data_IF_496905694694
#
_entry.id   IF_496905694694
#
_cell.length_a   1.000
_cell.length_b   1.000
_cell.length_c   1.000
_cell.angle_alpha   90.00
_cell.angle_beta   90.00
_cell.angle_gamma   90.00
#
_symmetry.space_group_name_H-M   'P 1'
#
loop_
_entity.id
_entity.type
_entity.pdbx_description
1 polymer ?
#
# COMPACT_ATOMS: atom_id res chain seq x y z
N UNK A 1 5.68 -9.79 8.36
CA UNK A 1 4.16 -9.68 8.08
C UNK A 1 3.07 -8.85 9.06
N UNK A 2 3.00 -9.40 9.97
CA UNK A 2 2.06 -9.01 11.13
C UNK A 2 3.22 -7.43 11.51
N UNK A 3 4.38 -7.43 11.53
CA UNK A 3 4.93 -6.12 12.21
C UNK A 3 4.98 -5.14 10.83
N UNK A 4 4.67 -5.34 9.74
CA UNK A 4 4.71 -4.52 8.59
C UNK A 4 3.11 -3.59 8.70
N UNK A 5 2.23 -4.89 8.72
CA UNK A 5 0.97 -4.14 8.73
C UNK A 5 0.42 -3.57 9.97
N UNK A 6 0.98 -3.55 11.26
CA UNK A 6 0.97 -2.74 12.48
C UNK A 6 1.94 -1.17 12.34
N UNK A 7 2.66 -1.09 10.97
CA UNK A 7 3.29 0.14 10.33
C UNK A 7 1.88 0.61 9.99
N UNK A 8 1.41 0.09 9.18
CA UNK A 8 0.59 0.52 8.08
C UNK A 8 -0.73 1.60 8.98
N UNK A 9 -1.16 0.41 9.90
CA UNK A 9 -2.15 0.95 10.95
C UNK A 9 -1.87 2.23 11.94
N UNK A 10 -0.63 2.25 12.24
CA UNK A 10 -0.16 3.05 13.04
C UNK A 10 -0.22 4.39 11.87
N UNK A 11 0.29 4.02 10.65
CA UNK A 11 0.38 5.54 9.51
C UNK A 11 -1.18 5.96 9.37
N UNK A 12 -1.88 4.69 9.43
CA UNK A 12 -3.33 5.39 8.77
C UNK A 12 -4.34 5.89 10.16
N UNK A 13 -4.01 5.39 11.29
CA UNK A 13 -4.45 6.05 12.40
C UNK A 13 -3.76 7.83 12.61
N UNK A 14 -2.24 8.24 12.89
CA UNK A 14 -1.91 9.37 12.18
C UNK A 14 -2.80 10.25 11.20
N UNK A 15 -2.98 9.45 10.28
CA UNK A 15 -3.88 10.24 8.85
C UNK A 15 -4.97 10.54 9.16
N UNK A 16 -5.61 9.76 9.93
CA UNK A 16 -7.15 9.82 10.58
C UNK A 16 -7.40 11.25 11.51
N UNK A 17 -6.36 11.22 11.99
CA UNK A 17 -6.21 12.48 13.14
C UNK A 17 -6.25 13.53 12.49
N UNK A 18 -5.34 13.70 11.55
CA UNK A 18 -4.70 15.05 11.55
C UNK A 18 -5.60 15.83 10.21
N UNK A 19 -6.26 14.67 9.16
CA UNK A 19 -6.87 15.47 7.74
C UNK A 19 -8.22 15.06 8.13
N UNK A 20 -9.35 14.53 9.03
CA UNK A 20 -10.49 13.66 8.84
C UNK A 20 -10.87 13.44 7.97
N UNK A 21 -9.73 11.88 7.63
CA UNK A 21 -10.10 11.22 6.28
C UNK A 21 -11.91 10.63 6.34
N UNK A 22 -12.15 10.30 5.28
CA UNK A 22 -13.64 9.86 5.32
C UNK A 22 -13.05 8.02 6.04
N UNK A 23 -14.13 7.38 6.55
CA UNK A 23 -13.48 6.04 6.75
C UNK A 23 -13.27 5.14 5.67
N UNK A 24 -14.06 5.56 4.41
CA UNK A 24 -13.88 4.66 3.19
C UNK A 24 -12.52 5.33 2.24
N UNK A 25 -12.20 6.48 2.90
CA UNK A 25 -11.21 6.21 2.34
C UNK A 25 -9.82 5.74 2.98
N UNK A 26 -9.74 5.74 4.19
CA UNK A 26 -8.86 4.67 5.45
C UNK A 26 -8.65 3.39 5.01
N UNK A 27 -9.95 3.11 4.52
CA UNK A 27 -10.28 1.25 4.10
C UNK A 27 -9.84 0.90 2.41
N UNK A 28 -9.62 1.63 2.20
CA UNK A 28 -8.78 2.21 0.50
C UNK A 28 -7.78 1.90 0.72
N UNK A 29 -6.83 2.93 1.34
CA UNK A 29 -5.59 2.82 1.46
C UNK A 29 -5.12 1.43 2.47
N UNK A 30 -5.92 0.40 3.34
CA UNK A 30 -5.67 -0.04 4.22
C UNK A 30 -5.54 -1.42 3.18
N UNK A 31 -6.33 -1.57 2.06
CA UNK A 31 -6.85 -2.52 1.34
C UNK A 31 -5.11 -2.65 0.45
N UNK A 32 -4.87 -1.15 0.22
CA UNK A 32 -4.04 -0.79 -1.53
C UNK A 32 -2.60 -1.71 -0.51
N UNK A 33 -2.45 -0.81 0.64
CA UNK A 33 -1.21 -1.40 1.30
C UNK A 33 -0.89 -2.75 1.97
N UNK A 34 -1.92 -2.80 2.13
CA UNK A 34 -2.12 -4.62 2.50
C UNK A 34 -1.74 -5.56 1.15
N UNK A 35 -2.46 -5.00 0.04
CA UNK A 35 -1.93 -6.13 -1.08
C UNK A 35 -0.44 -5.94 -1.41
N UNK A 36 -0.22 -4.88 -1.47
CA UNK A 36 1.57 -4.23 -1.72
C UNK A 36 2.30 -5.44 -0.60
N UNK A 37 1.84 -5.21 0.72
CA UNK A 37 2.99 -5.84 1.76
C UNK A 37 2.52 -7.56 1.91
N UNK A 38 1.75 -8.00 1.49
CA UNK A 38 1.59 -9.28 0.90
C UNK A 38 2.32 -9.96 -0.46
N UNK A 39 2.32 -9.29 -1.68
CA UNK A 39 3.17 -9.12 -2.36
C UNK A 39 5.14 -9.15 -2.03
N UNK A 40 5.11 -8.39 -1.37
CA UNK A 40 6.39 -8.10 -0.80
C UNK A 40 7.07 -8.93 -0.03
N UNK A 41 6.18 -9.49 1.00
CA UNK A 41 6.09 -10.36 1.72
C UNK A 41 6.50 -12.44 0.66
N UNK A 42 5.97 -12.27 -0.21
CA UNK A 42 5.88 -13.14 -0.76
C UNK A 42 7.28 -13.47 -1.74
N UNK A 43 7.87 -12.42 -2.26
CA UNK A 43 9.34 -12.10 -2.57
C UNK A 43 10.19 -12.16 -1.82
N UNK A 44 10.28 -12.14 0.03
CA UNK A 44 10.82 -12.37 1.05
C UNK A 44 11.24 -10.74 1.21
N UNK A 45 10.25 -9.81 0.92
CA UNK A 45 10.68 -8.70 1.57
C UNK A 45 9.80 -7.64 2.27
N UNK A 46 10.53 -7.15 2.88
CA UNK A 46 9.66 -6.33 4.40
C UNK A 46 9.68 -4.77 4.09
N UNK A 47 8.66 -4.12 4.35
CA UNK A 47 8.96 -2.55 4.46
C UNK A 47 10.46 -1.72 4.79
N UNK A 48 11.11 -2.22 5.34
CA UNK A 48 12.30 -1.79 5.94
C UNK A 48 13.37 -2.09 5.00
N UNK A 49 12.92 -3.46 3.78
CA UNK A 49 14.04 -3.56 3.11
C UNK A 49 13.77 -3.30 1.63
N UNK A 50 12.64 -3.57 1.32
CA UNK A 50 11.90 -2.83 -0.18
C UNK A 50 12.19 -1.50 -0.70
N UNK A 51 12.94 -1.57 -1.62
CA UNK A 51 13.96 -0.87 -2.65
C UNK A 51 12.68 -0.37 -3.45
N UNK A 52 13.39 0.76 -4.42
CA UNK A 52 12.45 1.79 -5.03
C UNK A 52 12.95 0.95 -6.28
N UNK A 53 13.21 -0.11 -6.83
CA UNK A 53 13.03 -0.78 -7.84
C UNK A 53 11.80 -2.07 -8.03
N UNK A 54 11.55 -2.64 -6.12
CA UNK A 54 11.08 -3.52 -5.69
C UNK A 54 9.61 -2.91 -6.18
N UNK A 55 9.52 -1.64 -5.28
CA UNK A 55 8.15 -0.53 -5.75
C UNK A 55 7.56 -0.77 -7.32
N UNK A 56 8.71 -0.36 -8.14
CA UNK A 56 8.65 -0.17 -9.79
C UNK A 56 7.83 -1.41 -10.02
N UNK A 57 8.32 -2.64 -9.63
CA UNK A 57 8.03 -4.32 -10.03
C UNK A 57 6.64 -4.03 -9.50
N UNK A 58 6.14 -3.75 -8.48
CA UNK A 58 5.27 -4.03 -8.04
C UNK A 58 4.12 -3.38 -9.01
N UNK A 59 4.29 -1.89 -9.33
CA UNK A 59 3.48 -1.50 -10.27
C UNK A 59 3.14 -1.94 -11.60
N UNK A 60 4.50 -2.48 -12.12
CA UNK A 60 4.53 -3.25 -13.64
C UNK A 60 3.56 -4.20 -13.33
N UNK A 61 3.61 -4.94 -12.19
CA UNK A 61 2.54 -6.05 -12.15
C UNK A 61 1.15 -5.79 -11.83
N UNK A 62 0.92 -4.79 -11.05
CA UNK A 62 -0.72 -4.35 -11.20
C UNK A 62 -1.29 -3.59 -12.60
N UNK A 63 -0.30 -3.06 -13.68
CA UNK A 63 -0.30 -2.53 -14.84
C UNK A 63 -0.87 -3.78 -15.31
N UNK A 64 0.14 -4.94 -15.70
CA UNK A 64 0.08 -6.07 -16.84
C UNK A 64 -1.17 -6.78 -16.17
N UNK A 65 -1.76 -6.53 -15.23
CA UNK A 65 -2.90 -7.44 -14.79
C UNK A 65 -4.28 -6.58 -14.60
N UNK A 66 -4.28 -5.55 -15.46
CA UNK A 66 -5.64 -4.77 -15.72
C UNK A 66 -5.96 -3.94 -14.33
N UNK A 67 -5.05 -3.96 -13.65
CA UNK A 67 -5.51 -3.26 -11.84
C UNK A 67 -5.22 -2.40 -11.95
N UNK A 68 -6.08 -1.04 -12.37
CA UNK A 68 -5.61 0.31 -12.87
C UNK A 68 -5.60 1.04 -10.90
N UNK A 69 -4.45 1.02 -10.84
CA UNK A 69 -4.38 1.92 -9.56
C UNK A 69 -5.20 3.08 -9.16
N UNK A 70 -6.03 3.12 -7.89
CA UNK A 70 -6.62 3.82 -7.99
C UNK A 70 -6.47 5.35 -7.90
N UNK A 71 -5.04 5.51 -7.68
CA UNK A 71 -4.38 6.94 -7.46
C UNK A 71 -4.08 7.48 -8.73
N UNK A 72 -4.60 7.32 -10.12
CA UNK A 72 -4.44 7.80 -11.45
C UNK A 72 -5.62 7.63 -12.18
N UNK A 73 -6.69 8.41 -11.57
CA UNK A 73 -7.42 9.59 -12.11
C UNK A 73 -6.89 11.28 -11.94
N UNK A 74 -5.89 11.50 -12.45
CA UNK A 74 -5.70 12.96 -12.85
C UNK A 74 -5.31 12.87 -14.32
N UNK A 75 -5.50 14.06 -14.88
CA UNK A 75 -5.14 14.00 -16.63
C UNK A 75 -6.11 12.80 -17.13
#
# INVERSE_FOLDING_TARGET
>A
MKQDLARIEQFLDALWLEKNLAENTLNAYRRDLSMMVEWLHHRGLTLATVQSDDLQAYWQKGWRAGIKPPAQRVC
#
